data_IF_662203649861
#
_entry.id   IF_662203649861
#
_cell.length_a   1.000
_cell.length_b   1.000
_cell.length_c   1.000
_cell.angle_alpha   90.00
_cell.angle_beta   90.00
_cell.angle_gamma   90.00
#
_symmetry.space_group_name_H-M   'P 1'
#
loop_
_entity.id
_entity.type
_entity.pdbx_description
1 polymer ?
#
# COMPACT_ATOMS: atom_id res chain seq x y z
N UNK A 1 27.72 -46.08 15.48
CA UNK A 1 27.72 -44.84 15.94
C UNK A 1 27.33 -43.71 14.74
N UNK A 2 25.99 -42.92 14.74
CA UNK A 2 25.85 -42.36 13.53
C UNK A 2 26.39 -40.76 13.05
N UNK A 3 26.38 -40.44 11.98
CA UNK A 3 26.62 -38.99 12.14
C UNK A 3 25.01 -38.49 12.03
N UNK A 4 24.93 -37.52 12.57
CA UNK A 4 24.02 -36.70 12.40
C UNK A 4 24.18 -35.33 11.73
N UNK A 5 23.24 -35.11 10.70
CA UNK A 5 23.16 -34.41 9.70
C UNK A 5 22.18 -33.51 10.41
N UNK A 6 22.44 -32.39 11.17
CA UNK A 6 21.33 -31.55 11.25
C UNK A 6 20.59 -30.75 10.48
N UNK A 7 19.66 -30.68 9.69
CA UNK A 7 18.82 -30.46 8.33
C UNK A 7 19.19 -28.83 8.50
N UNK A 8 19.63 -28.21 7.30
CA UNK A 8 19.60 -26.98 7.59
C UNK A 8 17.76 -26.57 7.79
N UNK A 9 17.26 -25.69 8.41
CA UNK A 9 15.92 -25.32 8.77
C UNK A 9 15.19 -24.90 7.05
N UNK A 10 13.79 -25.24 6.81
CA UNK A 10 13.75 -24.58 5.56
C UNK A 10 13.73 -23.22 5.41
N UNK A 11 14.13 -22.81 4.15
CA UNK A 11 14.15 -20.98 3.73
C UNK A 11 12.80 -20.56 4.24
N UNK A 12 11.90 -21.14 4.87
CA UNK A 12 10.31 -20.70 4.61
C UNK A 12 10.24 -20.01 5.62
N UNK A 13 11.02 -19.92 6.76
CA UNK A 13 10.66 -19.42 8.31
C UNK A 13 11.30 -17.83 8.09
N UNK A 14 11.84 -17.37 6.72
CA UNK A 14 12.72 -16.11 7.39
C UNK A 14 11.71 -14.84 6.69
N UNK A 15 10.25 -15.03 6.29
CA UNK A 15 8.95 -14.18 5.60
C UNK A 15 8.52 -13.04 6.43
N UNK A 16 8.86 -13.71 7.86
CA UNK A 16 7.70 -13.10 8.62
C UNK A 16 8.04 -11.77 9.73
N UNK A 17 9.52 -11.17 9.00
CA UNK A 17 9.11 -9.97 9.03
C UNK A 17 9.08 -8.68 8.27
N UNK A 18 7.97 -8.06 8.16
CA UNK A 18 7.94 -7.04 6.81
C UNK A 18 9.20 -6.44 6.59
N UNK A 19 10.01 -6.68 5.25
CA UNK A 19 10.82 -5.99 4.97
C UNK A 19 10.67 -4.53 5.71
N UNK A 20 11.72 -3.32 6.04
CA UNK A 20 11.56 -1.93 5.96
C UNK A 20 11.09 -1.55 4.62
N UNK A 21 11.80 -2.10 3.44
CA UNK A 21 11.40 -1.22 2.39
C UNK A 21 10.15 -1.44 1.89
N UNK A 22 9.05 -2.30 2.46
CA UNK A 22 8.11 -2.61 2.13
C UNK A 22 6.97 -1.92 2.62
N UNK A 23 7.04 -1.15 4.00
CA UNK A 23 6.05 -0.22 4.25
C UNK A 23 6.55 1.55 3.89
N UNK A 24 7.58 1.84 3.01
CA UNK A 24 8.26 2.47 2.33
C UNK A 24 7.38 2.82 0.88
N UNK A 25 7.77 1.30 0.40
CA UNK A 25 6.97 0.70 -1.08
C UNK A 25 5.60 1.70 -1.36
N UNK A 26 4.66 0.56 -0.27
CA UNK A 26 3.30 1.16 0.03
C UNK A 26 3.06 2.00 0.07
N UNK A 27 3.85 2.78 0.47
CA UNK A 27 3.14 4.69 1.36
C UNK A 27 3.72 5.34 -0.35
N UNK A 28 4.98 4.78 -0.73
CA UNK A 28 5.31 5.74 -2.11
C UNK A 28 4.36 5.38 -3.35
N UNK A 29 3.80 4.25 -3.45
CA UNK A 29 2.28 3.69 -3.98
C UNK A 29 1.70 4.29 -4.01
N UNK A 30 0.72 4.69 -2.54
CA UNK A 30 -0.41 5.22 -2.51
C UNK A 30 0.06 7.01 -2.58
N UNK A 31 1.00 7.43 -2.12
CA UNK A 31 1.31 9.02 -2.17
C UNK A 31 1.11 9.64 -3.49
N UNK A 32 1.97 8.04 -4.24
CA UNK A 32 1.93 8.66 -5.79
C UNK A 32 0.58 8.95 -6.74
N UNK A 33 -0.38 8.10 -6.23
CA UNK A 33 -1.74 8.04 -6.97
C UNK A 33 -2.30 8.88 -6.16
N UNK A 34 -1.93 9.69 -5.22
CA UNK A 34 -2.47 10.87 -4.72
C UNK A 34 -2.15 12.43 -5.22
N UNK A 35 -0.91 12.35 -5.43
CA UNK A 35 -0.34 13.07 -6.28
C UNK A 35 -0.21 13.55 -8.23
N UNK A 36 -0.61 11.76 -8.55
CA UNK A 36 -0.70 11.92 -9.48
C UNK A 36 -1.74 11.10 -9.95
N UNK A 37 -3.15 10.93 -10.03
CA UNK A 37 -4.55 10.07 -10.58
C UNK A 37 -4.51 9.25 -11.50
N UNK A 38 -3.55 9.82 -12.60
CA UNK A 38 -3.47 9.33 -13.63
C UNK A 38 -2.64 8.19 -13.78
N UNK A 39 -2.22 7.44 -12.38
CA UNK A 39 -1.14 6.53 -11.97
C UNK A 39 -2.35 5.47 -11.28
N UNK A 40 -3.66 5.58 -11.19
CA UNK A 40 -4.56 4.79 -10.51
C UNK A 40 -4.68 3.57 -11.32
N UNK A 41 -5.61 4.02 -12.54
CA UNK A 41 -5.60 2.80 -13.38
C UNK A 41 -4.00 1.35 -13.54
N UNK A 42 -3.19 1.96 -13.70
CA UNK A 42 -1.71 1.56 -13.31
C UNK A 42 -1.59 1.09 -12.13
N UNK A 43 -2.05 1.41 -10.94
CA UNK A 43 -1.72 0.44 -9.69
C UNK A 43 -2.87 -0.70 -9.91
N UNK A 44 -4.56 -0.37 -10.01
CA UNK A 44 -5.54 -1.24 -10.29
C UNK A 44 -5.13 -2.56 -10.84
N UNK A 45 -4.11 -2.03 -11.86
CA UNK A 45 -4.12 -3.41 -12.75
C UNK A 45 -3.33 -4.32 -12.01
N UNK A 46 -1.50 -3.44 -11.45
CA UNK A 46 -1.13 -4.50 -10.74
C UNK A 46 -0.90 -5.17 -9.65
N UNK A 47 -1.62 -4.56 -8.52
CA UNK A 47 -1.88 -4.23 -7.29
C UNK A 47 -3.71 -4.76 -6.48
N UNK A 48 -3.80 -5.64 -5.75
CA UNK A 48 -5.02 -5.92 -5.31
C UNK A 48 -4.67 -5.43 -3.97
N UNK A 49 -5.77 -4.68 -3.28
CA UNK A 49 -5.66 -4.15 -1.63
C UNK A 49 -5.20 -4.90 -0.84
N UNK A 50 -5.48 -6.33 -0.95
CA UNK A 50 -4.86 -7.22 -0.27
C UNK A 50 -3.14 -7.38 -0.37
N UNK A 51 -2.53 -7.47 -1.05
CA UNK A 51 -0.94 -6.95 -1.50
C UNK A 51 -0.47 -6.07 -0.39
N UNK A 52 -1.19 -5.25 0.02
CA UNK A 52 -0.69 -4.34 1.09
C UNK A 52 -0.46 -5.11 2.57
N UNK A 53 0.72 -4.92 3.06
CA UNK A 53 0.75 -5.47 4.49
C UNK A 53 0.39 -4.89 5.16
N UNK A 54 0.23 -3.24 5.20
CA UNK A 54 -0.39 -2.53 6.56
C UNK A 54 -2.21 -2.49 6.10
N UNK A 55 -2.78 -2.65 7.21
CA UNK A 55 -4.39 -2.69 6.97
C UNK A 55 -4.62 -1.62 6.78
N UNK A 56 -4.25 -0.33 7.15
CA UNK A 56 -4.68 1.39 6.98
C UNK A 56 -4.05 1.36 5.55
N UNK A 57 -3.19 0.80 4.78
CA UNK A 57 -2.70 0.92 3.54
C UNK A 57 -3.82 0.10 2.54
N UNK A 58 -4.19 -1.10 2.77
CA UNK A 58 -5.33 -2.04 2.14
C UNK A 58 -6.37 -1.00 2.04
N UNK A 59 -6.98 -0.32 3.25
CA UNK A 59 -8.20 0.37 3.51
C UNK A 59 -8.19 1.51 2.41
N UNK A 60 -7.16 2.06 2.31
CA UNK A 60 -6.86 3.49 1.76
C UNK A 60 -6.71 2.99 0.13
N UNK A 61 -6.58 2.13 -0.33
CA UNK A 61 -5.86 1.40 -1.70
C UNK A 61 -7.72 0.85 -2.18
N UNK A 62 -8.39 0.27 -1.21
CA UNK A 62 -10.08 0.17 -1.31
C UNK A 62 -10.29 1.39 -1.76
N UNK A 63 -10.53 2.68 -0.74
CA UNK A 63 -11.12 3.96 -1.13
C UNK A 63 -10.47 4.67 -2.64
N UNK A 64 -9.17 4.72 -2.78
CA UNK A 64 -9.22 4.77 -4.05
C UNK A 64 -9.31 3.98 -5.49
N UNK A 65 -9.69 3.18 -5.05
CA UNK A 65 -10.50 2.09 -6.21
C UNK A 65 -11.77 2.57 -6.17
N UNK A 66 -13.02 2.34 -5.13
CA UNK A 66 -14.06 3.66 -5.40
C UNK A 66 -14.04 4.65 -5.69
N UNK A 67 -13.22 5.07 -5.55
CA UNK A 67 -13.03 7.11 -5.85
C UNK A 67 -12.98 6.79 -7.29
N UNK A 68 -11.93 6.06 -7.94
CA UNK A 68 -11.74 5.58 -9.54
C UNK A 68 -12.97 5.08 -10.02
N UNK A 69 -13.75 4.16 -9.61
CA UNK A 69 -14.67 3.75 -10.46
C UNK A 69 -16.42 4.94 -10.62
N UNK A 70 -16.29 6.12 -9.73
CA UNK A 70 -16.94 6.67 -9.91
C UNK A 70 -16.53 8.33 -10.79
N UNK A 71 -15.13 8.12 -10.91
CA UNK A 71 -14.35 9.28 -11.40
C UNK A 71 -14.55 10.71 -10.53
N UNK A 72 -14.32 10.22 -9.68
CA UNK A 72 -13.76 11.07 -8.38
C UNK A 72 -12.47 11.30 -8.32
N UNK A 73 -12.26 12.56 -7.91
CA UNK A 73 -10.64 12.60 -7.61
C UNK A 73 -10.35 11.97 -6.48
N UNK A 74 -8.90 11.51 -6.26
CA UNK A 74 -8.15 11.06 -5.25
C UNK A 74 -7.28 12.06 -4.56
N UNK A 75 -8.11 12.54 -3.74
CA UNK A 75 -7.59 13.94 -2.67
C UNK A 75 -7.60 12.81 -1.43
N UNK A 76 -6.42 13.63 -0.39
CA UNK A 76 -6.68 12.94 0.97
C UNK A 76 -8.25 13.65 1.46
N UNK A 77 -8.93 14.18 1.21
CA UNK A 77 -10.09 15.30 1.78
C UNK A 77 -11.45 14.03 1.52
N UNK A 78 -11.38 13.57 -0.19
CA UNK A 78 -12.28 12.89 -0.27
C UNK A 78 -11.66 11.28 0.03
N UNK A 79 -10.60 11.00 0.10
CA UNK A 79 -10.33 9.78 0.74
C UNK A 79 -10.90 9.70 2.05
N UNK A 80 -10.74 10.92 2.69
CA UNK A 80 -10.70 10.71 4.38
C UNK A 80 -12.31 10.75 4.47
N UNK A 81 -13.54 11.42 3.46
CA UNK A 81 -15.11 11.10 3.40
C UNK A 81 -15.16 9.95 3.20
N UNK A 82 -14.31 9.06 2.17
CA UNK A 82 -14.76 7.90 1.58
C UNK A 82 -14.73 6.44 2.96
N UNK A 83 -13.12 6.98 3.67
CA UNK A 83 -13.26 5.99 4.30
C UNK A 83 -14.21 6.36 5.48
N UNK A 84 -14.68 7.40 5.94
CA UNK A 84 -15.24 7.68 6.93
C UNK A 84 -16.95 6.97 6.42
N UNK A 85 -17.44 7.29 5.43
CA UNK A 85 -18.33 6.71 4.79
C UNK A 85 -18.77 5.24 4.67
N UNK A 86 -17.69 4.65 4.66
CA UNK A 86 -17.43 3.13 5.08
C UNK A 86 -17.02 2.28 6.34
N UNK A 87 -16.75 3.56 7.28
CA UNK A 87 -16.70 3.39 8.69
C UNK A 87 -15.25 2.55 9.16
N UNK A 88 -14.46 3.01 8.25
CA UNK A 88 -12.89 2.47 8.16
C UNK A 88 -12.22 3.72 8.70
N UNK A 89 -12.15 4.66 8.85
CA UNK A 89 -11.58 6.13 8.76
C UNK A 89 -10.48 6.45 9.88
N UNK A 90 -11.10 5.78 11.51
CA UNK A 90 -10.40 5.44 12.33
C UNK A 90 -9.49 4.26 12.85
N UNK A 91 -9.67 3.32 11.58
CA UNK A 91 -8.44 2.48 11.31
C UNK A 91 -7.39 2.90 10.57
N UNK A 92 -7.33 3.54 9.69
CA UNK A 92 -6.43 4.30 9.12
C UNK A 92 -5.41 5.65 9.51
N UNK A 93 -6.01 5.65 11.09
CA UNK A 93 -4.74 6.72 11.96
C UNK A 93 -6.08 7.95 11.50
N UNK A 94 -7.19 7.90 10.76
CA UNK A 94 -7.78 9.42 10.35
C UNK A 94 -7.11 10.02 9.14
N UNK A 95 -7.54 11.72 8.78
CA UNK A 95 -7.23 12.24 8.11
C UNK A 95 -5.46 12.56 7.98
N UNK A 96 -5.02 12.67 9.25
CA UNK A 96 -3.58 13.26 9.58
C UNK A 96 -2.75 11.68 9.00
N UNK A 97 -3.05 10.54 9.01
CA UNK A 97 -2.72 8.94 8.47
C UNK A 97 -2.41 9.69 6.73
N UNK A 98 -3.65 9.90 6.01
CA UNK A 98 -3.87 10.36 4.51
C UNK A 98 -2.93 11.20 4.11
N UNK A 99 -3.02 12.58 4.69
CA UNK A 99 -2.46 13.36 4.50
C UNK A 99 -0.68 13.40 4.78
N UNK A 100 -0.03 12.21 5.63
CA UNK A 100 1.55 12.04 5.16
C UNK A 100 1.91 11.10 4.55
N UNK A 101 0.85 10.25 3.70
CA UNK A 101 1.32 9.27 2.68
C UNK A 101 1.76 10.46 1.78
N UNK A 102 1.75 11.49 0.97
CA UNK A 102 2.37 12.53 0.05
C UNK A 102 3.76 12.91 0.82
N UNK A 103 3.65 13.39 2.09
CA UNK A 103 4.97 14.25 2.84
C UNK A 103 6.55 13.03 2.32
N UNK A 104 7.51 13.76 1.92
CA UNK A 104 8.65 13.90 1.45
C UNK A 104 8.99 12.79 0.32
N UNK A 105 7.87 12.20 -0.31
CA UNK A 105 8.11 11.64 -1.28
C UNK A 105 8.83 12.71 -2.70
N UNK A 106 9.64 12.27 -3.46
CA UNK A 106 10.32 12.95 -4.53
C UNK A 106 9.04 13.08 -5.62
N UNK A 107 9.10 13.87 -6.59
CA UNK A 107 8.34 13.93 -7.89
C UNK A 107 8.37 12.81 -8.66
N UNK A 108 7.77 11.38 -8.33
CA UNK A 108 7.92 9.94 -8.72
C UNK A 108 7.58 9.74 -10.47
N UNK A 109 7.60 8.81 -11.04
CA UNK A 109 7.52 8.99 -12.56
C UNK A 109 7.74 7.28 -12.60
N UNK A 110 7.77 6.36 -11.66
CA UNK A 110 7.59 4.56 -12.15
C UNK A 110 7.23 3.91 -10.65
N UNK A 111 5.98 3.91 -10.92
CA UNK A 111 4.97 3.09 -10.30
C UNK A 111 5.39 1.50 -10.32
N UNK A 112 5.94 0.97 -11.56
CA UNK A 112 6.01 -0.55 -11.92
C UNK A 112 7.57 -1.09 -11.30
N UNK A 113 8.20 -0.02 -10.73
CA UNK A 113 9.33 -0.06 -9.81
C UNK A 113 8.64 -1.18 -8.25
N UNK A 114 7.87 0.27 -8.02
CA UNK A 114 7.52 -0.22 -6.56
C UNK A 114 6.43 -1.38 -6.19
N UNK A 115 5.68 -1.12 -7.51
CA UNK A 115 4.47 -2.59 -7.52
C UNK A 115 5.30 -3.81 -7.19
N UNK A 116 6.38 -4.21 -7.67
CA UNK A 116 7.04 -4.96 -7.57
C UNK A 116 7.71 -5.80 -6.34
N UNK A 117 7.72 -4.52 -5.52
CA UNK A 117 8.49 -4.30 -4.26
C UNK A 117 7.57 -5.18 -3.23
N UNK A 118 6.21 -4.40 -3.54
CA UNK A 118 4.85 -4.65 -3.21
C UNK A 118 4.53 -6.52 -2.97
N UNK A 119 4.55 -6.94 -4.32
CA UNK A 119 4.15 -8.30 -4.60
C UNK A 119 4.76 -9.40 -4.39
#
# INVERSE_FOLDING_TARGET
MAKNFAADPPRDQMLERPLPHSADAERAILGAVILDNNLVNQAIELLRPDDFYGRAHQLVFRAMIALSERGSEINPILLGEELRREGWLEQTGGVAFISELTYGLPHFTNLAHYAKVVR
#
